data_IF_384425625081
#
_entry.id   IF_384425625081
#
_cell.length_a   1.000
_cell.length_b   1.000
_cell.length_c   1.000
_cell.angle_alpha   90.00
_cell.angle_beta   90.00
_cell.angle_gamma   90.00
#
_symmetry.space_group_name_H-M   'P 1'
#
loop_
_entity.id
_entity.type
_entity.pdbx_description
1 polymer ?
#
# COMPACT_ATOMS: atom_id res chain seq x y z
N UNK A 1 30.90 0.28 19.43
CA UNK A 1 30.12 0.83 18.78
C UNK A 1 30.13 0.60 16.98
N UNK A 2 28.72 0.49 16.67
CA UNK A 2 28.40 0.41 16.08
C UNK A 2 28.89 1.55 14.93
N UNK A 3 29.57 0.65 13.50
CA UNK A 3 29.81 1.93 12.27
C UNK A 3 28.35 2.03 11.78
N UNK A 4 28.61 3.28 12.02
CA UNK A 4 27.70 4.15 10.84
C UNK A 4 27.36 3.84 9.68
N UNK A 5 26.13 3.47 9.29
CA UNK A 5 25.89 3.28 7.83
C UNK A 5 26.13 4.43 6.77
N UNK A 6 27.01 4.16 6.07
CA UNK A 6 27.46 5.36 5.15
C UNK A 6 26.28 4.89 4.17
N UNK A 7 25.29 5.99 3.84
CA UNK A 7 24.29 5.94 3.09
C UNK A 7 24.59 7.23 1.86
N UNK A 8 24.85 6.81 0.29
CA UNK A 8 25.03 7.78 -0.42
C UNK A 8 24.59 9.02 -0.15
N UNK A 9 25.08 10.12 -0.01
CA UNK A 9 24.58 11.30 -0.26
C UNK A 9 23.19 11.65 -1.32
N UNK A 10 23.73 11.03 -2.28
CA UNK A 10 22.75 11.77 -3.61
C UNK A 10 21.40 10.68 -3.30
N UNK A 11 20.87 9.50 -2.62
CA UNK A 11 19.60 9.57 -2.54
C UNK A 11 18.90 10.15 -1.28
N UNK A 12 19.63 11.22 -0.38
CA UNK A 12 18.81 11.78 0.57
C UNK A 12 18.72 13.03 -0.36
N UNK A 13 18.90 13.59 -1.52
CA UNK A 13 18.82 14.64 -1.80
C UNK A 13 16.71 15.17 -2.27
N UNK A 14 16.13 14.28 -2.46
CA UNK A 14 14.97 14.12 -2.77
C UNK A 14 13.94 14.85 -1.22
N UNK A 15 14.82 14.15 -0.16
CA UNK A 15 14.40 14.19 1.58
C UNK A 15 14.52 15.89 2.27
N UNK A 16 14.72 16.83 1.55
CA UNK A 16 15.55 18.14 2.13
C UNK A 16 14.52 18.96 2.36
N UNK A 17 13.01 18.18 2.42
CA UNK A 17 12.37 19.53 3.40
C UNK A 17 11.33 18.86 4.29
N UNK A 18 11.70 17.42 4.86
CA UNK A 18 11.13 16.56 5.82
C UNK A 18 12.26 16.45 7.12
N UNK A 19 11.80 16.71 7.88
CA UNK A 19 12.22 16.34 9.34
C UNK A 19 12.75 14.92 9.77
N UNK A 20 13.53 14.40 10.34
CA UNK A 20 14.60 13.56 10.15
C UNK A 20 13.35 12.14 10.32
N UNK A 21 13.48 11.45 9.04
CA UNK A 21 12.54 10.31 9.09
C UNK A 21 12.81 9.19 9.36
N UNK A 22 12.02 8.55 10.23
CA UNK A 22 12.32 7.12 10.72
C UNK A 22 12.63 6.25 10.03
N UNK A 23 11.67 5.96 9.09
CA UNK A 23 12.47 4.86 7.97
C UNK A 23 13.08 5.45 6.74
N UNK A 24 14.25 4.83 6.38
CA UNK A 24 14.90 4.63 4.98
C UNK A 24 14.59 3.71 3.88
N UNK A 25 14.17 4.02 2.58
CA UNK A 25 14.72 3.13 1.50
C UNK A 25 16.23 2.94 1.18
N UNK A 26 16.30 1.91 0.97
CA UNK A 26 18.02 2.04 0.68
C UNK A 26 17.92 0.93 -0.83
N UNK A 27 18.03 1.06 -1.92
CA UNK A 27 17.82 0.25 -3.46
C UNK A 27 18.90 -1.00 -2.88
N UNK A 28 18.43 -2.23 -3.47
CA UNK A 28 19.54 -3.10 -3.80
C UNK A 28 20.65 -3.22 -4.25
N UNK A 29 21.57 -3.35 -3.54
CA UNK A 29 23.67 -3.62 -3.61
C UNK A 29 23.78 -4.46 -2.69
N UNK A 30 24.78 -5.19 -3.55
CA UNK A 30 25.15 -6.21 -2.83
C UNK A 30 26.35 -6.07 -2.27
N UNK A 31 25.98 -5.96 -1.32
CA UNK A 31 27.52 -5.57 -0.12
C UNK A 31 27.18 -4.08 0.43
N UNK A 32 25.89 -3.50 0.01
CA UNK A 32 25.61 -1.89 0.60
C UNK A 32 24.59 -2.00 1.32
N UNK A 33 23.76 -2.99 1.84
CA UNK A 33 22.48 -3.35 2.43
C UNK A 33 22.73 -4.31 4.21
N UNK A 34 24.09 -3.77 4.54
CA UNK A 34 24.39 -4.65 5.66
C UNK A 34 24.10 -3.52 6.72
N UNK A 35 23.16 -4.06 7.71
CA UNK A 35 22.57 -3.67 8.49
C UNK A 35 21.00 -2.77 8.15
N UNK A 36 20.68 -3.28 7.55
CA UNK A 36 19.51 -2.95 6.47
C UNK A 36 18.15 -3.66 7.11
N UNK A 37 17.13 -3.86 7.36
CA UNK A 37 16.38 -4.93 7.19
C UNK A 37 15.73 -5.30 5.67
N UNK A 38 15.66 -6.54 5.20
CA UNK A 38 14.77 -6.98 3.92
C UNK A 38 13.62 -7.47 4.66
N UNK A 39 12.80 -6.74 3.39
CA UNK A 39 11.57 -7.08 3.79
C UNK A 39 10.88 -7.56 2.30
N UNK A 40 11.78 -8.33 1.44
CA UNK A 40 11.49 -9.11 0.05
C UNK A 40 11.44 -10.32 0.75
N UNK A 41 10.65 -11.34 -0.22
CA UNK A 41 10.42 -12.86 0.17
C UNK A 41 11.50 -13.51 0.54
N UNK A 42 12.67 -13.12 0.79
CA UNK A 42 14.07 -13.84 1.35
C UNK A 42 14.34 -13.20 2.57
N UNK A 43 13.58 -12.34 3.00
CA UNK A 43 13.48 -11.61 4.76
C UNK A 43 13.44 -12.42 5.97
N UNK A 44 13.79 -12.28 6.89
CA UNK A 44 13.80 -13.33 7.97
C UNK A 44 13.12 -13.30 8.77
N UNK A 45 12.88 -13.93 9.55
CA UNK A 45 10.90 -13.60 10.42
C UNK A 45 9.85 -13.37 9.79
N UNK A 46 9.64 -12.98 11.09
CA UNK A 46 8.57 -11.90 10.37
C UNK A 46 8.55 -10.50 8.87
N UNK A 47 9.42 -10.17 9.27
CA UNK A 47 9.87 -9.55 7.72
C UNK A 47 9.15 -10.03 6.26
N UNK A 48 9.48 -10.85 5.95
CA UNK A 48 8.80 -11.67 4.95
C UNK A 48 7.70 -11.26 4.21
N UNK A 49 6.53 -11.03 5.61
CA UNK A 49 5.24 -11.02 5.44
C UNK A 49 4.91 -9.96 4.96
N UNK A 50 5.55 -8.56 5.13
CA UNK A 50 6.17 -7.27 4.03
C UNK A 50 6.49 -7.17 2.36
N UNK A 51 6.27 -8.54 2.15
CA UNK A 51 6.70 -9.02 0.87
C UNK A 51 5.88 -9.16 -0.01
N UNK A 52 5.37 -8.32 -1.03
CA UNK A 52 4.24 -8.56 -1.83
C UNK A 52 4.19 -10.27 -2.65
N UNK A 53 5.04 -11.15 -2.15
CA UNK A 53 5.31 -12.81 -2.23
C UNK A 53 4.83 -12.58 -1.35
N UNK A 54 3.90 -12.61 0.39
CA UNK A 54 4.04 -13.22 1.62
C UNK A 54 2.24 -13.65 1.16
N UNK A 55 2.00 -14.90 1.04
CA UNK A 55 1.25 -15.48 1.01
C UNK A 55 -0.01 -16.28 2.02
N UNK A 56 -1.19 -15.83 2.42
CA UNK A 56 -1.89 -16.88 3.08
C UNK A 56 -3.38 -16.10 2.68
N UNK A 57 -4.26 -17.74 2.68
CA UNK A 57 -5.88 -17.67 2.68
C UNK A 57 -6.49 -16.81 3.57
N UNK A 58 -5.64 -16.35 5.06
CA UNK A 58 -6.51 -15.31 5.71
C UNK A 58 -6.46 -13.59 5.26
N UNK A 59 -5.62 -13.18 4.12
CA UNK A 59 -5.31 -12.14 4.46
C UNK A 59 -6.25 -11.19 3.42
N UNK A 60 -7.23 -11.72 2.57
CA UNK A 60 -8.40 -11.62 2.32
C UNK A 60 -8.28 -10.55 1.46
N UNK A 61 -7.35 -10.01 0.73
CA UNK A 61 -6.70 -8.38 0.10
C UNK A 61 -7.62 -8.59 -0.94
N UNK A 62 -8.55 -7.27 -0.93
CA UNK A 62 -9.57 -6.48 -1.92
C UNK A 62 -8.70 -6.39 -3.28
N UNK A 63 -9.89 -6.99 -4.61
CA UNK A 63 -8.94 -7.16 -6.05
C UNK A 63 -9.36 -5.74 -6.04
N UNK A 64 -8.67 -4.63 -6.57
CA UNK A 64 -8.96 -3.37 -7.09
C UNK A 64 -9.65 -3.49 -8.40
N UNK A 65 -10.80 -2.83 -8.47
CA UNK A 65 -12.10 -3.04 -9.58
C UNK A 65 -12.74 -4.11 -9.54
N UNK A 66 -12.77 -4.77 -8.61
CA UNK A 66 -13.50 -6.33 -8.54
C UNK A 66 -13.80 -6.39 -7.36
N UNK A 67 -14.87 -5.86 -6.64
CA UNK A 67 -15.48 -5.12 -5.29
C UNK A 67 -15.49 -6.56 -4.64
N UNK A 68 -16.10 -7.81 -4.70
CA UNK A 68 -16.59 -8.69 -4.43
C UNK A 68 -15.31 -10.06 -4.76
N UNK A 69 -14.32 -10.02 -5.05
CA UNK A 69 -13.12 -10.66 -5.36
C UNK A 69 -12.02 -10.40 -4.17
N UNK A 70 -11.67 -11.33 -4.10
CA UNK A 70 -10.27 -11.37 -2.83
C UNK A 70 -9.38 -12.34 -2.89
N UNK A 71 -7.69 -12.15 -3.00
CA UNK A 71 -6.60 -12.79 -3.15
C UNK A 71 -5.85 -12.87 -1.84
N UNK A 72 -5.34 -14.06 -1.80
CA UNK A 72 -4.49 -14.00 -1.06
C UNK A 72 -2.41 -13.98 -0.92
N UNK A 73 -2.23 -13.12 -1.64
CA UNK A 73 -1.14 -12.12 -1.44
C UNK A 73 -1.34 -10.89 -3.16
N UNK A 74 -1.02 -10.00 -2.85
CA UNK A 74 -0.49 -8.43 -3.45
C UNK A 74 0.06 -9.15 -5.28
N UNK A 75 1.05 -10.13 -5.00
CA UNK A 75 1.65 -10.77 -6.15
C UNK A 75 1.07 -11.60 -7.27
N UNK A 76 -0.23 -12.02 -6.30
CA UNK A 76 -1.23 -12.58 -6.80
C UNK A 76 -2.36 -11.54 -7.83
N UNK A 77 -2.43 -10.67 -7.08
CA UNK A 77 -3.50 -9.75 -7.75
C UNK A 77 -2.92 -9.43 -8.82
N UNK A 78 -1.27 -8.74 -8.60
CA UNK A 78 -0.26 -8.24 -9.94
C UNK A 78 -0.68 -8.99 -10.79
N UNK A 79 -0.07 -10.68 -10.97
CA UNK A 79 0.12 -11.26 -12.17
C UNK A 79 -0.88 -11.74 -12.45
N UNK A 80 -1.85 -11.65 -11.90
CA UNK A 80 -3.24 -13.08 -12.05
C UNK A 80 -4.50 -11.38 -12.82
N UNK A 81 -4.31 -10.57 -12.91
CA UNK A 81 -4.74 -9.38 -13.23
C UNK A 81 -4.02 -8.97 -14.74
N UNK A 82 -2.59 -9.01 -15.24
CA UNK A 82 -2.08 -8.90 -16.25
C UNK A 82 -2.73 -10.11 -17.53
N UNK A 83 -3.33 -9.20 -18.49
CA UNK A 83 -4.21 -9.49 -19.74
C UNK A 83 -2.86 -10.08 -20.97
N UNK A 84 -3.27 -11.21 -21.41
CA UNK A 84 -2.24 -11.87 -22.75
C UNK A 84 -3.21 -12.77 -23.07
N UNK A 85 -3.18 -11.76 -24.91
CA UNK A 85 -4.05 -12.49 -25.38
C UNK A 85 -5.67 -12.28 -25.15
N UNK A 86 -6.10 -11.04 -24.20
CA UNK A 86 -7.32 -10.95 -24.07
C UNK A 86 -7.80 -11.34 -22.72
N UNK A 87 -6.91 -12.05 -22.14
CA UNK A 87 -7.23 -13.24 -20.96
C UNK A 87 -6.46 -12.43 -19.77
N UNK A 88 -7.36 -12.25 -18.50
CA UNK A 88 -6.27 -12.66 -17.38
C UNK A 88 -6.12 -13.93 -16.72
N UNK A 89 -5.67 -14.07 -15.83
CA UNK A 89 -5.55 -15.02 -14.94
C UNK A 89 -5.50 -15.37 -13.76
N UNK A 90 -6.91 -15.49 -13.19
CA UNK A 90 -7.63 -15.72 -11.97
C UNK A 90 -7.38 -16.67 -10.84
N UNK A 91 -6.62 -17.78 -11.27
CA UNK A 91 -6.50 -18.75 -10.45
C UNK A 91 -5.48 -17.91 -9.63
N UNK A 92 -4.19 -17.35 -10.16
CA UNK A 92 -3.59 -16.66 -9.38
C UNK A 92 -3.72 -16.16 -8.45
N UNK A 93 -5.01 -14.94 -7.85
CA UNK A 93 -5.56 -14.83 -6.66
C UNK A 93 -5.42 -15.04 -5.80
N UNK A 94 -6.01 -17.04 -5.43
CA UNK A 94 -5.50 -17.50 -4.72
C UNK A 94 -4.62 -18.53 -4.64
N UNK A 95 -3.60 -18.38 -5.74
CA UNK A 95 -2.49 -19.29 -5.65
C UNK A 95 -1.05 -19.15 -5.41
N UNK A 96 -0.36 -19.79 -4.84
CA UNK A 96 0.90 -19.58 -4.40
C UNK A 96 1.61 -18.36 -5.41
N UNK A 97 2.09 -17.18 -5.33
CA UNK A 97 2.60 -15.98 -6.44
C UNK A 97 3.35 -16.64 -7.15
N UNK A 98 3.52 -16.20 -8.06
CA UNK A 98 4.69 -16.76 -9.07
C UNK A 98 4.79 -15.63 -10.26
N UNK A 99 6.13 -15.03 -10.72
CA UNK A 99 5.91 -13.97 -12.13
C UNK A 99 5.75 -14.68 -13.23
N UNK A 100 4.23 -14.57 -14.12
CA UNK A 100 4.26 -14.67 -15.22
C UNK A 100 5.47 -13.81 -16.09
N UNK A 101 5.66 -14.64 -16.92
CA UNK A 101 6.89 -14.46 -18.03
C UNK A 101 6.19 -13.98 -19.33
N UNK A 102 6.73 -12.96 -20.27
CA UNK A 102 6.34 -11.74 -21.15
C UNK A 102 5.67 -10.69 -21.04
N UNK A 103 5.51 -10.16 -21.74
CA UNK A 103 4.78 -8.27 -21.85
C UNK A 103 3.62 -8.69 -21.91
N UNK A 104 2.68 -8.02 -20.93
CA UNK A 104 1.46 -7.75 -21.08
C UNK A 104 0.73 -6.95 -21.77
N UNK A 105 -0.53 -6.82 -22.11
CA UNK A 105 -0.87 -6.10 -22.66
C UNK A 105 -1.38 -4.76 -21.71
N UNK A 106 -1.76 -5.12 -20.48
CA UNK A 106 -1.48 -4.33 -19.37
C UNK A 106 -2.29 -5.04 -18.54
N UNK A 107 -3.12 -4.66 -17.94
CA UNK A 107 -3.60 -5.00 -16.25
C UNK A 107 -5.61 -4.74 -16.18
N UNK A 108 -6.04 -6.02 -16.04
CA UNK A 108 -7.60 -5.83 -15.61
C UNK A 108 -7.76 -5.36 -14.43
N UNK A 109 -8.96 -3.99 -15.09
CA UNK A 109 -8.96 -3.48 -13.66
C UNK A 109 -11.02 -2.89 -13.95
N UNK A 110 -11.39 -3.78 -13.28
CA UNK A 110 -13.02 -3.96 -13.20
C UNK A 110 -13.08 -4.28 -15.09
N UNK A 111 -13.86 -3.49 -15.62
CA UNK A 111 -14.33 -3.28 -17.53
C UNK A 111 -13.11 -3.18 -18.26
N UNK A 112 -11.88 -2.33 -17.40
CA UNK A 112 -10.91 -1.64 -18.42
C UNK A 112 -9.60 -2.31 -18.59
N UNK A 113 -8.79 -1.94 -19.81
CA UNK A 113 -7.57 -2.84 -19.47
C UNK A 113 -6.59 -1.31 -19.08
N UNK A 114 -5.88 -1.44 -18.05
CA UNK A 114 -5.00 0.07 -17.87
C UNK A 114 -3.35 -0.35 -18.06
N UNK A 115 -2.74 0.92 -18.67
CA UNK A 115 -1.32 0.62 -18.95
C UNK A 115 -0.55 0.18 -18.00
N UNK A 116 0.45 -0.07 -17.89
CA UNK A 116 1.23 -0.12 -16.51
C UNK A 116 1.87 0.78 -15.80
N UNK A 117 1.48 1.99 -15.62
CA UNK A 117 1.75 2.95 -14.60
C UNK A 117 0.66 3.56 -13.62
N UNK A 118 -0.66 3.31 -14.89
CA UNK A 118 -2.10 3.51 -14.10
C UNK A 118 -1.81 1.65 -13.52
N UNK A 119 -1.86 0.75 -13.79
CA UNK A 119 -1.99 -0.38 -13.06
C UNK A 119 -1.17 0.00 -11.63
N UNK A 120 0.13 0.33 -12.11
CA UNK A 120 0.82 0.38 -10.61
C UNK A 120 0.35 1.26 -9.07
N UNK A 121 0.07 2.39 -9.35
CA UNK A 121 -1.18 3.51 -9.03
C UNK A 121 -2.21 2.93 -8.60
N UNK A 122 -3.35 2.74 -9.63
CA UNK A 122 -4.35 2.07 -9.19
C UNK A 122 -4.76 0.23 -8.62
N UNK A 123 -4.32 -0.62 -8.70
CA UNK A 123 -3.90 -1.95 -8.50
C UNK A 123 -2.69 -2.13 -7.57
N UNK A 124 -1.21 -1.77 -8.03
CA UNK A 124 -0.52 -2.51 -6.85
C UNK A 124 -0.39 -1.47 -6.07
N UNK A 125 -0.50 -0.12 -5.98
CA UNK A 125 -0.13 0.65 -4.75
C UNK A 125 -1.25 0.32 -3.49
N UNK A 126 -2.58 0.76 -3.93
CA UNK A 126 -3.67 0.01 -3.13
C UNK A 126 -3.44 -1.24 -2.16
N UNK A 127 -3.23 -2.17 -3.15
CA UNK A 127 -3.45 -3.52 -2.81
C UNK A 127 -2.40 -3.72 -1.79
N UNK A 128 -1.08 -3.43 -1.84
CA UNK A 128 -0.20 -2.94 -0.84
C UNK A 128 -0.40 -2.78 0.01
N UNK A 129 -0.95 -1.38 0.42
CA UNK A 129 -1.49 -0.25 1.38
C UNK A 129 -1.67 -1.27 2.01
N UNK A 130 -3.26 -1.65 1.73
CA UNK A 130 -4.14 -2.89 2.79
C UNK A 130 -3.27 -3.89 3.07
N UNK A 131 -2.69 -4.88 2.23
CA UNK A 131 -1.77 -5.98 2.66
C UNK A 131 -0.89 -5.85 4.02
N UNK A 132 0.23 -4.11 4.02
CA UNK A 132 0.65 -4.06 4.83
C UNK A 132 0.05 -3.23 6.39
N UNK A 133 -1.33 -2.84 6.20
CA UNK A 133 -2.35 -2.44 7.46
C UNK A 133 -2.23 -3.46 7.30
N UNK A 134 -3.41 -4.46 7.00
CA UNK A 134 -4.20 -5.40 7.83
C UNK A 134 -3.77 -6.82 8.09
N UNK A 135 -2.37 -6.92 7.21
CA UNK A 135 -1.96 -8.61 7.32
C UNK A 135 -0.59 -8.61 7.97
N UNK A 136 0.31 -7.68 7.73
CA UNK A 136 1.77 -8.07 7.84
C UNK A 136 2.61 -6.78 8.68
N UNK A 137 1.95 -5.79 9.25
CA UNK A 137 2.83 -4.74 9.73
C UNK A 137 2.65 -5.19 11.42
N UNK A 138 1.39 -5.79 11.91
CA UNK A 138 1.66 -6.10 13.49
C UNK A 138 2.56 -7.27 14.13
N UNK A 139 2.66 -7.78 13.38
CA UNK A 139 3.90 -9.02 14.25
C UNK A 139 5.86 -8.16 13.98
N UNK A 140 5.65 -6.66 13.07
CA UNK A 140 6.98 -6.27 12.91
C UNK A 140 6.91 -4.99 13.46
N UNK A 141 5.88 -4.21 13.73
CA UNK A 141 5.32 -3.25 14.25
C UNK A 141 6.66 -2.45 15.65
N UNK A 142 6.19 -3.11 16.76
CA UNK A 142 7.67 -3.39 17.96
C UNK A 142 8.54 -3.51 17.53
N UNK A 143 8.87 -4.07 16.86
CA UNK A 143 10.72 -4.55 16.53
C UNK A 143 10.93 -2.94 15.76
N UNK A 144 10.03 -2.40 14.87
CA UNK A 144 10.50 -1.47 14.19
C UNK A 144 10.52 -0.37 15.07
N UNK A 145 9.66 0.12 16.25
CA UNK A 145 9.28 1.16 17.15
C UNK A 145 10.67 1.14 18.02
N UNK A 146 11.60 0.24 18.55
CA UNK A 146 12.02 -0.30 19.06
C UNK A 146 13.62 0.05 18.45
N UNK A 147 13.65 -0.64 17.23
CA UNK A 147 15.13 -0.05 16.10
C UNK A 147 15.44 1.30 16.29
N UNK A 148 14.26 2.13 15.76
CA UNK A 148 13.79 3.33 15.50
C UNK A 148 14.48 4.74 16.73
N UNK A 149 13.65 3.96 17.83
CA UNK A 149 13.65 4.45 19.53
C UNK A 149 15.05 4.69 20.23
N UNK A 150 15.69 3.23 19.17
CA UNK A 150 17.47 3.02 20.20
C UNK A 150 18.60 3.05 19.01
N UNK A 151 18.83 3.01 18.03
CA UNK A 151 19.30 2.92 17.02
C UNK A 151 19.44 4.32 15.90
N UNK A 152 18.12 5.12 15.95
CA UNK A 152 17.60 5.80 14.58
C UNK A 152 17.02 5.47 13.98
N UNK A 153 17.30 5.95 12.14
CA UNK A 153 16.01 5.96 11.03
C UNK A 153 16.66 4.13 10.84
N UNK A 154 15.32 3.40 10.46
CA UNK A 154 15.84 1.99 10.08
C UNK A 154 15.64 2.14 8.96
N UNK A 155 16.73 1.36 8.18
CA UNK A 155 16.95 1.38 6.80
C UNK A 155 16.07 0.15 5.84
N UNK A 156 14.93 -0.36 5.67
CA UNK A 156 14.35 -0.89 4.37
C UNK A 156 15.15 -1.42 2.85
N UNK A 157 14.90 -3.03 2.88
CA UNK A 157 15.53 -2.77 1.45
C UNK A 157 14.61 -3.86 0.58
N UNK A 158 14.34 -4.13 -0.59
CA UNK A 158 13.57 -5.28 -1.30
C UNK A 158 14.57 -5.55 -1.99
N UNK A 159 14.22 -6.71 -2.92
CA UNK A 159 15.47 -6.87 -3.88
C UNK A 159 15.30 -5.81 -5.88
N UNK A 160 14.43 -5.63 -5.70
CA UNK A 160 14.20 -4.11 -6.93
C UNK A 160 15.03 -2.91 -6.63
N UNK A 161 15.36 -1.96 -7.08
CA UNK A 161 16.14 -0.61 -7.09
C UNK A 161 15.80 0.87 -7.31
N UNK A 162 14.19 0.79 -8.14
CA UNK A 162 13.59 1.37 -8.39
C UNK A 162 12.69 2.04 -7.55
N UNK A 163 12.25 3.40 -6.94
CA UNK A 163 11.52 4.05 -6.10
C UNK A 163 10.51 4.88 -7.01
N UNK A 164 10.58 4.98 -8.45
CA UNK A 164 10.04 5.81 -9.51
C UNK A 164 8.85 5.11 -10.21
N UNK A 165 7.61 5.72 -9.40
CA UNK A 165 6.08 4.61 -9.87
C UNK A 165 6.30 4.90 -11.40
N UNK A 166 6.74 6.22 -12.15
CA UNK A 166 6.44 6.43 -13.58
C UNK A 166 7.45 5.58 -14.33
N UNK A 167 8.47 5.14 -13.51
CA UNK A 167 9.69 4.86 -14.35
C UNK A 167 9.48 3.37 -14.60
N UNK A 168 9.30 2.87 -16.09
CA UNK A 168 9.00 1.52 -16.81
C UNK A 168 10.08 1.38 -16.79
N UNK A 169 11.13 1.11 -17.00
CA UNK A 169 12.49 0.48 -17.44
C UNK A 169 12.69 -0.26 -16.59
N UNK A 170 12.33 -0.23 -15.35
CA UNK A 170 12.50 -1.76 -13.95
C UNK A 170 11.15 -2.08 -12.80
N UNK A 171 10.87 -2.87 -12.39
CA UNK A 171 9.83 -3.46 -11.62
C UNK A 171 9.94 -2.50 -10.37
N UNK A 172 8.70 -1.68 -9.75
CA UNK A 172 8.99 -0.86 -8.49
C UNK A 172 9.23 -1.67 -7.65
N UNK A 173 10.15 -0.73 -6.89
CA UNK A 173 10.48 -1.45 -5.40
C UNK A 173 8.97 -1.48 -4.21
N UNK A 174 8.54 -2.25 -3.62
CA UNK A 174 7.87 -2.14 -2.83
C UNK A 174 8.61 -1.72 -1.26
N UNK A 175 10.18 -2.31 -1.29
CA UNK A 175 10.61 -1.53 0.00
C UNK A 175 9.87 0.47 -0.04
N UNK A 176 10.87 0.75 -0.86
CA UNK A 176 10.66 2.25 -1.39
C UNK A 176 9.04 2.77 -0.94
N UNK A 177 7.87 1.81 -1.95
CA UNK A 177 6.46 2.12 -1.12
C UNK A 177 6.23 1.77 0.52
N UNK A 178 6.52 0.88 1.11
CA UNK A 178 6.78 0.56 2.52
C UNK A 178 7.26 1.44 3.17
N UNK A 179 8.16 1.95 3.10
CA UNK A 179 9.02 3.39 3.65
C UNK A 179 8.23 4.32 3.76
N UNK A 180 7.38 4.69 2.26
CA UNK A 180 6.39 6.33 2.47
C UNK A 180 5.59 5.93 3.23
N UNK A 181 4.77 4.27 3.67
CA UNK A 181 3.49 4.34 4.12
C UNK A 181 4.26 4.13 5.60
N UNK A 182 5.11 3.81 6.22
CA UNK A 182 5.52 3.63 7.53
C UNK A 182 6.01 4.72 8.09
N UNK A 183 6.79 5.97 7.37
CA UNK A 183 6.87 7.23 7.57
C UNK A 183 5.52 8.14 7.67
N UNK A 184 4.71 7.60 6.67
CA UNK A 184 3.22 8.32 7.43
C UNK A 184 2.42 7.89 8.03
N UNK A 185 2.22 6.01 8.40
CA UNK A 185 1.38 5.80 9.38
C UNK A 185 2.32 6.29 10.78
N UNK A 186 3.49 6.62 10.78
CA UNK A 186 3.93 7.35 12.41
C UNK A 186 3.54 8.42 12.65
N UNK A 187 3.04 9.33 11.08
CA UNK A 187 2.83 10.85 11.45
C UNK A 187 0.99 10.95 11.75
N UNK A 188 0.50 9.70 11.46
CA UNK A 188 -0.82 10.25 11.13
C UNK A 188 -1.47 9.34 12.53
N UNK A 189 -2.38 9.61 12.55
CA UNK A 189 -4.00 8.75 13.15
C UNK A 189 -3.72 7.40 13.67
N UNK A 190 -3.15 6.44 13.07
CA UNK A 190 -3.54 5.29 13.04
C UNK A 190 -2.52 4.72 13.48
N UNK A 191 -3.03 3.34 14.07
CA UNK A 191 -2.55 2.07 14.51
C UNK A 191 -1.08 1.92 13.41
N UNK A 192 -0.41 0.94 13.65
CA UNK A 192 0.25 0.68 15.25
C UNK A 192 1.21 1.94 16.26
N UNK A 193 1.20 3.03 15.01
CA UNK A 193 2.60 3.70 15.82
C UNK A 193 2.18 4.85 16.50
N UNK A 194 0.31 5.09 16.63
CA UNK A 194 0.02 6.26 17.12
C UNK A 194 -0.53 5.07 18.29
N UNK A 195 -0.62 5.27 19.56
CA UNK A 195 -0.84 5.20 20.82
C UNK A 195 -2.54 5.33 21.33
N UNK A 196 -3.35 6.06 20.31
CA UNK A 196 -4.34 6.27 20.48
C UNK A 196 -5.62 4.55 20.02
N UNK A 197 -6.21 4.75 20.86
CA UNK A 197 -7.35 3.11 20.96
C UNK A 197 -8.41 4.24 20.38
N UNK A 198 -9.02 3.45 18.58
CA UNK A 198 -10.17 3.03 18.46
C UNK A 198 -10.93 1.91 18.39
N UNK A 199 -11.86 2.62 18.60
CA UNK A 199 -12.90 1.44 19.09
C UNK A 199 -13.42 0.82 17.68
N UNK A 200 -13.83 1.87 16.80
CA UNK A 200 -14.32 1.17 15.54
C UNK A 200 -13.73 2.17 14.19
N UNK A 201 -13.77 1.88 13.41
CA UNK A 201 -13.19 2.01 11.95
C UNK A 201 -13.78 3.38 11.55
N UNK A 202 -14.63 3.99 11.94
CA UNK A 202 -15.00 4.89 11.46
C UNK A 202 -14.36 6.22 12.41
N UNK A 203 -14.16 6.24 13.66
CA UNK A 203 -12.77 7.00 14.82
C UNK A 203 -11.32 6.89 13.48
N UNK A 204 -10.79 5.90 13.25
CA UNK A 204 -9.85 6.01 12.74
C UNK A 204 -9.76 7.42 11.01
N UNK A 205 -11.37 7.18 10.23
CA UNK A 205 -11.05 7.81 9.48
C UNK A 205 -11.29 9.24 9.80
N UNK A 206 -12.16 9.28 10.49
CA UNK A 206 -12.50 10.61 11.03
C UNK A 206 -11.09 11.51 11.58
N UNK A 207 -10.27 10.77 12.29
CA UNK A 207 -9.02 11.56 12.68
C UNK A 207 -8.41 11.49 11.52
N UNK A 208 -8.23 10.50 10.29
CA UNK A 208 -7.04 10.58 9.21
C UNK A 208 -7.56 11.56 8.44
N UNK A 209 -9.16 11.98 8.22
CA UNK A 209 -9.65 13.15 7.65
C UNK A 209 -9.29 14.70 8.46
N UNK A 210 -9.03 14.78 9.45
CA UNK A 210 -8.69 15.94 10.27
C UNK A 210 -7.53 15.93 10.23
N UNK A 211 -6.06 14.83 9.66
CA UNK A 211 -4.89 15.02 9.83
C UNK A 211 -4.49 15.54 7.96
N UNK A 212 -5.46 14.98 7.22
CA UNK A 212 -5.71 14.99 5.92
C UNK A 212 -5.32 16.72 5.61
N UNK A 213 -5.92 17.32 6.25
CA UNK A 213 -5.59 19.22 6.30
C UNK A 213 -3.95 19.60 6.13
N UNK A 214 -3.21 18.62 7.08
CA UNK A 214 -1.69 18.93 7.03
C UNK A 214 -0.81 18.27 6.11
N UNK A 215 -1.17 17.26 5.61
CA UNK A 215 -0.30 16.52 4.28
C UNK A 215 -0.33 17.53 3.23
N UNK A 216 0.77 16.94 2.95
CA UNK A 216 1.82 17.52 1.42
C UNK A 216 0.69 16.45 0.36
N UNK A 217 1.39 17.23 -0.65
CA UNK A 217 0.79 16.31 -1.90
C UNK A 217 1.27 14.94 -2.48
N UNK A 218 1.80 14.36 -1.78
CA UNK A 218 2.65 12.88 -1.86
C UNK A 218 1.88 12.03 -0.77
N UNK A 219 1.99 12.84 0.48
CA UNK A 219 1.41 12.17 1.68
C UNK A 219 -0.49 11.94 1.20
N UNK A 220 -0.96 13.08 0.94
CA UNK A 220 -2.27 13.28 0.34
C UNK A 220 -2.72 12.03 -0.36
N UNK A 221 -1.99 11.61 -1.12
CA UNK A 221 -2.47 10.45 -2.45
C UNK A 221 -2.20 9.47 -1.65
N UNK A 222 -1.17 8.93 -0.62
CA UNK A 222 -0.77 7.83 0.37
C UNK A 222 -2.45 7.64 1.17
N UNK A 223 -2.39 8.75 1.92
CA UNK A 223 -3.78 9.10 2.66
C UNK A 223 -4.97 8.94 1.78
N UNK A 224 -5.58 9.69 0.97
CA UNK A 224 -6.29 9.09 0.23
C UNK A 224 -6.89 7.94 -0.28
N UNK A 225 -5.42 6.99 -0.73
CA UNK A 225 -5.50 5.48 -1.06
C UNK A 225 -5.81 4.79 0.41
N UNK A 226 -5.22 4.75 1.43
CA UNK A 226 -5.06 4.92 2.89
C UNK A 226 -6.60 4.65 2.88
N UNK A 227 -7.46 5.69 3.23
CA UNK A 227 -9.18 5.92 3.32
C UNK A 227 -9.46 5.36 2.48
N UNK A 228 -9.45 5.60 1.16
CA UNK A 228 -10.39 4.79 -0.22
C UNK A 228 -10.05 3.11 -0.25
N UNK A 229 -9.28 2.36 0.67
CA UNK A 229 -9.00 0.96 0.39
C UNK A 229 -9.56 0.77 1.69
N UNK A 230 -9.45 1.27 2.61
CA UNK A 230 -10.00 0.87 4.24
C UNK A 230 -11.64 0.48 3.90
N UNK A 231 -11.95 1.18 2.69
CA UNK A 231 -13.61 1.44 2.69
C UNK A 231 -14.76 1.00 2.15
N UNK A 232 -13.97 0.85 0.67
CA UNK A 232 -14.43 0.53 -0.35
C UNK A 232 -14.74 -0.99 -0.60
N UNK A 233 -13.65 -1.94 0.50
CA UNK A 233 -13.92 -3.41 0.65
C UNK A 233 -13.93 -4.00 2.03
N UNK A 234 -14.76 -2.74 2.84
CA UNK A 234 -15.05 -3.85 3.81
C UNK A 234 -16.34 -4.84 4.05
N UNK A 235 -16.21 -5.86 4.56
CA UNK A 235 -17.00 -7.14 3.97
C UNK A 235 -18.63 -6.81 4.79
N UNK A 236 -18.79 -5.63 5.43
CA UNK A 236 -19.69 -4.93 6.26
C UNK A 236 -20.10 -3.99 5.76
N UNK A 237 -21.45 -3.71 5.26
CA UNK A 237 -22.15 -3.23 4.87
C UNK A 237 -22.37 -1.50 5.69
N UNK A 238 -22.22 -1.52 6.69
CA UNK A 238 -22.47 -0.64 7.30
C UNK A 238 -21.36 0.37 7.47
N UNK A 239 -19.69 -0.54 7.54
CA UNK A 239 -18.61 0.06 7.65
C UNK A 239 -18.89 1.04 6.50
N UNK A 240 -19.05 0.11 5.27
CA UNK A 240 -18.88 0.70 3.83
C UNK A 240 -19.69 2.03 3.58
N UNK A 241 -21.07 2.02 4.34
CA UNK A 241 -21.35 3.48 4.39
C UNK A 241 -21.08 4.49 4.76
N UNK A 242 -20.60 4.31 5.68
CA UNK A 242 -19.76 5.35 6.64
C UNK A 242 -18.24 5.84 5.62
N UNK A 243 -17.72 4.93 5.16
CA UNK A 243 -16.90 4.99 4.09
C UNK A 243 -16.86 6.15 3.38
N UNK A 244 -18.31 6.38 2.66
CA UNK A 244 -18.48 6.93 1.88
C UNK A 244 -19.27 8.11 1.82
N UNK A 245 -19.46 8.41 2.94
CA UNK A 245 -20.02 9.85 3.52
C UNK A 245 -18.28 10.08 4.19
N UNK A 246 -17.31 9.60 4.47
CA UNK A 246 -16.17 10.49 5.02
C UNK A 246 -15.23 10.75 3.59
N UNK A 247 -15.59 9.92 2.33
CA UNK A 247 -14.86 10.44 1.43
C UNK A 247 -15.98 11.61 0.44
N UNK A 248 -16.90 11.86 0.75
CA UNK A 248 -17.88 12.72 0.59
C UNK A 248 -17.44 14.26 1.31
N UNK A 249 -17.37 13.79 2.69
CA UNK A 249 -16.95 15.00 3.23
C UNK A 249 -15.64 15.54 3.19
N UNK A 250 -14.95 14.90 3.17
CA UNK A 250 -13.54 15.03 2.82
C UNK A 250 -12.96 15.20 0.77
N UNK A 251 -13.86 15.87 0.11
CA UNK A 251 -13.90 15.93 -1.20
C UNK A 251 -13.10 14.77 -1.74
N UNK A 252 -13.00 13.94 -1.86
CA UNK A 252 -11.77 12.57 -1.23
C UNK A 252 -12.11 12.27 -3.29
N UNK A 253 -13.50 11.86 -3.48
CA UNK A 253 -14.18 11.71 -4.86
C UNK A 253 -13.66 12.82 -5.87
N UNK A 254 -13.57 13.99 -5.51
CA UNK A 254 -13.68 14.70 -6.67
C UNK A 254 -12.60 14.78 -7.89
N UNK A 255 -11.80 13.79 -7.78
CA UNK A 255 -10.73 13.50 -8.63
C UNK A 255 -11.56 11.98 -9.39
N UNK A 256 -12.50 11.46 -8.91
CA UNK A 256 -13.30 10.20 -9.68
C UNK A 256 -12.73 9.13 -9.36
N UNK A 257 -12.44 8.83 -7.72
CA UNK A 257 -11.94 8.04 -7.72
C UNK A 257 -12.97 6.82 -6.81
N UNK A 258 -14.26 7.37 -6.78
CA UNK A 258 -15.19 6.29 -6.66
C UNK A 258 -15.33 5.67 -8.02
N UNK A 259 -15.44 6.03 -9.32
CA UNK A 259 -15.81 6.10 -10.48
C UNK A 259 -14.49 4.76 -10.70
N UNK A 260 -13.37 5.24 -10.50
CA UNK A 260 -12.60 4.25 -10.44
C UNK A 260 -12.65 2.91 -9.99
N UNK A 261 -12.93 2.67 -8.90
CA UNK A 261 -13.08 1.47 -7.58
C UNK A 261 -14.88 0.37 -8.31
N UNK A 262 -15.22 1.09 -9.44
CA UNK A 262 -16.67 0.35 -9.64
C UNK A 262 -17.40 -0.02 -8.77
N UNK A 263 -17.79 0.43 -7.55
CA UNK A 263 -18.89 -0.10 -6.55
C UNK A 263 -19.94 -0.26 -7.32
N UNK A 264 -20.27 -1.69 -6.63
CA UNK A 264 -21.81 -2.89 -6.92
C UNK A 264 -22.79 -1.59 -6.66
N UNK A 265 -24.48 -2.24 -7.37
CA UNK A 265 -24.91 -1.14 -7.30
C UNK A 265 -25.81 -1.19 -5.66
N UNK A 266 -25.68 -1.92 -5.21
CA UNK A 266 -25.46 -2.42 -3.53
C UNK A 266 -24.58 -1.07 -2.45
N UNK A 267 -23.63 -0.97 -2.76
CA UNK A 267 -22.61 0.00 -2.12
C UNK A 267 -22.48 1.43 -3.05
N UNK A 268 -23.57 1.41 -3.92
CA UNK A 268 -23.91 3.07 -4.51
C UNK A 268 -24.94 3.47 -4.27
N UNK A 269 -25.75 2.62 -3.82
CA UNK A 269 -27.05 2.84 -3.58
C UNK A 269 -27.23 3.99 -2.07
N UNK A 270 -26.47 3.45 -0.93
CA UNK A 270 -26.07 4.65 -0.18
C UNK A 270 -25.15 5.98 -0.57
N UNK A 271 -24.36 5.94 -1.22
CA UNK A 271 -23.38 7.40 -1.62
C UNK A 271 -24.76 7.99 -2.64
N UNK A 272 -25.04 7.27 -3.38
CA UNK A 272 -26.23 8.28 -4.57
C UNK A 272 -27.50 8.69 -3.13
N UNK A 273 -28.26 8.01 -2.15
CA UNK A 273 -28.63 8.56 -1.45
C UNK A 273 -28.18 9.78 -0.74
N UNK A 274 -27.27 9.95 -0.68
CA UNK A 274 -26.62 11.32 0.07
C UNK A 274 -26.28 12.46 -0.95
N UNK A 275 -26.61 12.29 -2.12
CA UNK A 275 -26.45 13.22 -3.60
C UNK A 275 -27.86 13.93 -3.35
N UNK A 276 -28.61 13.73 -3.07
CA UNK A 276 -30.11 14.41 -2.75
C UNK A 276 -30.25 15.08 -1.27
#
# INVERSE_FOLDING_TARGET
>A
MPKGLNIPETDIVNMKNRANPSFIWVPYNKGKTNGAVDVSSRGSGAYRKLSTFSHNKSYQIPVPGMEDIRADSVEGIWQGLKIFNGVPDFLMLRGKPKKRKGKPQGHLFGEYVLDYVDARKQIYVPAYAYHVINNALDPVKEDLEARVSTSGPVALFDVESNSTINDTSQPYSHAALLVRLLNFLEKSPLPPFNKKHFTYLHEQVDALLEHRSQLNSDELELCDDVITFAYLFSPDELTATFALRAMKDGNIDDKGRLKKYTPTAKTREPYLALRR
#
